data_IF_295200793840
#
_entry.id   IF_295200793840
#
_cell.length_a   1.000
_cell.length_b   1.000
_cell.length_c   1.000
_cell.angle_alpha   90.00
_cell.angle_beta   90.00
_cell.angle_gamma   90.00
#
_symmetry.space_group_name_H-M   'P 1'
#
loop_
_entity.id
_entity.type
_entity.pdbx_description
1 polymer ?
#
# COMPACT_ATOMS: atom_id res chain seq x y z
N UNK A 1 -6.66 -5.24 -12.39
CA UNK A 1 -6.93 -5.68 -13.70
C UNK A 1 -7.34 -5.08 -14.89
N UNK A 2 -8.44 -3.76 -14.41
CA UNK A 2 -9.19 -3.18 -15.64
C UNK A 2 -7.88 -2.24 -15.93
N UNK A 3 -6.72 -2.37 -15.83
CA UNK A 3 -6.03 -1.10 -16.34
C UNK A 3 -5.35 -1.86 -17.10
N UNK A 4 -5.00 -2.99 -17.10
CA UNK A 4 -3.91 -4.01 -18.23
C UNK A 4 -4.67 -4.12 -19.70
N UNK A 5 -6.30 -4.36 -19.02
CA UNK A 5 -7.00 -4.09 -20.02
C UNK A 5 -7.27 -3.25 -21.05
N UNK A 6 -7.02 -1.92 -20.27
CA UNK A 6 -7.19 -0.62 -21.63
C UNK A 6 -6.19 -0.13 -21.75
N UNK A 7 -4.86 -0.65 -21.19
CA UNK A 7 -3.24 -0.39 -21.71
C UNK A 7 -3.28 -1.57 -23.02
N UNK A 8 -3.67 -2.96 -23.17
CA UNK A 8 -3.30 -3.64 -24.35
C UNK A 8 -4.51 -3.18 -25.44
N UNK A 9 -5.49 -3.05 -24.84
CA UNK A 9 -6.13 -2.03 -26.40
C UNK A 9 -5.89 -1.34 -26.93
N UNK A 10 -5.53 0.14 -25.93
CA UNK A 10 -4.65 0.98 -26.50
C UNK A 10 -3.62 0.92 -27.10
N UNK A 11 -2.31 -0.23 -27.36
CA UNK A 11 -1.51 -0.57 -27.54
C UNK A 11 -1.77 -1.07 -29.20
N UNK A 12 -3.09 -1.85 -29.33
CA UNK A 12 -3.33 -2.71 -29.96
C UNK A 12 -3.96 -1.10 -31.54
N UNK A 13 -4.72 -0.79 -30.38
CA UNK A 13 -5.18 0.54 -31.15
C UNK A 13 -4.18 1.72 -31.80
N UNK A 14 -2.68 1.94 -31.24
CA UNK A 14 -1.82 2.64 -31.46
C UNK A 14 -0.83 1.88 -32.67
N UNK A 15 -0.88 0.92 -32.90
CA UNK A 15 -0.10 0.05 -33.91
C UNK A 15 -1.04 -0.61 -34.99
N UNK A 16 -1.97 0.48 -35.17
CA UNK A 16 -2.90 0.00 -36.24
C UNK A 16 -3.51 -1.41 -37.20
N UNK A 17 -3.34 -2.11 -36.07
CA UNK A 17 -3.85 -3.63 -36.51
C UNK A 17 -5.42 -4.00 -36.09
N UNK A 18 -5.69 -4.18 -37.17
CA UNK A 18 -7.14 -4.59 -37.43
C UNK A 18 -8.05 -5.11 -36.65
N UNK A 19 -8.20 -4.96 -35.40
CA UNK A 19 -8.88 -5.79 -34.23
C UNK A 19 -10.13 -4.74 -33.88
N UNK A 20 -10.86 -5.57 -33.94
CA UNK A 20 -12.49 -5.08 -33.47
C UNK A 20 -12.09 -4.57 -31.73
N UNK A 21 -12.77 -3.45 -31.20
CA UNK A 21 -12.56 -3.63 -30.16
C UNK A 21 -13.09 -4.63 -29.34
N UNK A 22 -14.46 -5.27 -29.62
CA UNK A 22 -14.70 -6.40 -29.56
C UNK A 22 -13.42 -7.59 -29.37
N UNK A 23 -12.70 -7.70 -29.93
CA UNK A 23 -11.67 -9.17 -30.27
C UNK A 23 -10.69 -8.64 -29.37
N UNK A 24 -10.05 -7.14 -28.68
CA UNK A 24 -9.73 -6.99 -27.04
C UNK A 24 -9.82 -7.40 -25.89
N UNK A 25 -11.30 -7.18 -25.99
CA UNK A 25 -11.98 -7.61 -24.71
C UNK A 25 -11.78 -9.52 -25.10
N UNK A 26 -11.80 -10.31 -26.47
CA UNK A 26 -11.91 -11.41 -25.97
C UNK A 26 -10.69 -12.00 -25.43
N UNK A 27 -9.15 -11.67 -26.40
CA UNK A 27 -8.16 -11.83 -25.81
C UNK A 27 -8.04 -11.76 -23.90
N UNK A 28 -8.39 -10.78 -23.76
CA UNK A 28 -8.02 -10.17 -22.34
C UNK A 28 -8.97 -10.95 -21.43
N UNK A 29 -9.83 -11.55 -22.19
CA UNK A 29 -10.77 -12.31 -21.41
C UNK A 29 -10.33 -14.34 -21.17
N UNK A 30 -9.05 -14.24 -21.58
CA UNK A 30 -8.45 -15.66 -22.40
C UNK A 30 -9.30 -16.04 -23.28
N UNK A 31 -9.91 -16.02 -23.97
CA UNK A 31 -10.78 -16.49 -25.33
C UNK A 31 -10.02 -16.51 -26.30
N UNK A 32 -10.16 -17.78 -27.06
CA UNK A 32 -9.41 -17.80 -28.39
C UNK A 32 -10.29 -17.17 -29.52
N UNK A 33 -8.81 -16.11 -29.86
CA UNK A 33 -9.33 -14.80 -31.49
C UNK A 33 -7.94 -15.57 -32.46
N UNK A 34 -8.38 -15.45 -33.34
CA UNK A 34 -7.52 -15.61 -34.70
C UNK A 34 -6.94 -14.84 -35.07
N UNK A 35 -5.66 -15.15 -35.36
CA UNK A 35 -4.31 -14.18 -35.23
C UNK A 35 -4.51 -13.60 -36.74
N UNK A 36 -5.29 -14.01 -38.00
CA UNK A 36 -5.45 -13.69 -39.13
C UNK A 36 -6.13 -12.34 -39.26
N UNK A 37 -7.03 -12.22 -38.06
CA UNK A 37 -8.08 -10.89 -38.39
C UNK A 37 -7.04 -9.77 -37.71
N UNK A 38 -5.69 -9.85 -37.44
CA UNK A 38 -4.60 -9.28 -37.15
C UNK A 38 -3.93 -9.02 -38.11
N UNK A 39 -3.99 -9.84 -39.31
CA UNK A 39 -2.85 -9.44 -40.56
C UNK A 39 -1.99 -10.40 -40.13
N UNK A 40 -1.49 -11.04 -38.81
CA UNK A 40 -0.64 -12.04 -38.75
C UNK A 40 -0.93 -13.62 -38.52
N UNK A 41 0.38 -14.41 -39.13
CA UNK A 41 0.36 -15.70 -39.56
C UNK A 41 0.37 -16.55 -38.21
N UNK A 42 0.26 -16.11 -37.11
CA UNK A 42 0.79 -16.84 -36.01
C UNK A 42 0.41 -16.33 -34.25
N UNK A 43 -0.47 -16.52 -33.68
CA UNK A 43 -0.36 -15.79 -32.19
C UNK A 43 0.88 -15.41 -31.82
N UNK A 44 1.99 -16.40 -31.59
CA UNK A 44 3.08 -16.05 -31.18
C UNK A 44 3.95 -14.59 -31.26
N UNK A 45 3.45 -14.59 -32.62
CA UNK A 45 3.89 -13.28 -33.63
C UNK A 45 3.06 -11.91 -32.92
N UNK A 46 1.81 -12.15 -32.67
CA UNK A 46 0.98 -10.96 -32.05
C UNK A 46 1.74 -10.86 -30.53
N UNK A 47 1.69 -11.87 -29.95
CA UNK A 47 2.47 -11.78 -28.30
C UNK A 47 3.66 -11.13 -28.66
N UNK A 48 4.69 -11.46 -29.30
CA UNK A 48 5.85 -10.94 -29.79
C UNK A 48 5.75 -9.27 -29.75
N UNK A 49 5.34 -8.97 -30.94
CA UNK A 49 4.77 -7.90 -31.47
C UNK A 49 4.60 -7.36 -30.22
N UNK A 50 3.47 -7.29 -29.34
CA UNK A 50 2.66 -7.04 -28.38
C UNK A 50 4.13 -6.42 -27.44
N UNK A 51 4.38 -7.17 -27.02
CA UNK A 51 5.67 -7.77 -25.97
C UNK A 51 6.71 -6.75 -26.10
N UNK A 52 7.51 -6.78 -27.72
CA UNK A 52 8.24 -5.71 -27.62
C UNK A 52 8.10 -4.17 -27.68
N UNK A 53 6.52 -3.74 -28.14
CA UNK A 53 6.17 -2.86 -28.08
C UNK A 53 5.46 -1.93 -26.83
N UNK A 54 5.37 -2.95 -26.02
CA UNK A 54 5.11 -2.59 -23.94
C UNK A 54 6.80 -2.49 -23.59
N UNK A 55 7.21 -3.37 -24.22
CA UNK A 55 8.91 -3.36 -23.39
C UNK A 55 9.49 -2.14 -24.26
N UNK A 56 9.57 -1.34 -25.34
CA UNK A 56 9.90 0.27 -26.13
C UNK A 56 8.89 0.91 -25.28
N UNK A 57 7.69 0.96 -25.01
CA UNK A 57 7.13 2.03 -24.44
C UNK A 57 7.67 1.81 -22.40
N UNK A 58 8.16 1.07 -22.13
CA UNK A 58 8.43 1.04 -20.87
C UNK A 58 9.40 1.02 -20.48
N UNK A 59 10.73 1.06 -21.59
CA UNK A 59 11.73 2.16 -21.66
C UNK A 59 11.63 3.91 -21.64
N UNK A 60 10.57 4.46 -22.00
CA UNK A 60 10.13 5.93 -21.52
C UNK A 60 9.47 6.32 -20.18
N UNK A 61 8.39 4.65 -19.99
CA UNK A 61 7.65 5.48 -18.75
C UNK A 61 7.68 4.84 -17.66
N UNK A 62 8.07 5.27 -16.26
CA UNK A 62 8.18 4.77 -15.05
C UNK A 62 9.26 4.30 -14.60
N UNK A 63 10.23 4.75 -13.97
CA UNK A 63 10.92 4.78 -13.24
C UNK A 63 10.19 4.54 -11.88
N UNK A 64 11.03 3.42 -11.25
CA UNK A 64 10.36 2.86 -10.22
C UNK A 64 11.26 3.94 -8.94
N UNK A 65 11.21 4.45 -8.15
CA UNK A 65 11.61 5.13 -7.49
C UNK A 65 13.39 4.91 -6.90
N UNK A 66 13.28 3.98 -7.26
CA UNK A 66 14.83 3.58 -6.54
C UNK A 66 15.26 2.22 -7.16
N UNK A 67 15.54 2.03 -8.40
CA UNK A 67 16.64 1.38 -9.36
C UNK A 67 16.95 1.87 -10.43
N UNK A 68 17.67 2.47 -10.96
CA UNK A 68 18.12 2.69 -12.19
C UNK A 68 19.24 1.79 -13.13
N UNK A 69 19.55 0.60 -12.25
CA UNK A 69 20.21 -0.75 -12.46
C UNK A 69 19.88 -1.50 -13.85
N UNK A 70 20.18 -1.41 -14.94
CA UNK A 70 19.83 -2.30 -15.76
C UNK A 70 19.87 -4.07 -15.76
N UNK A 71 21.02 -3.93 -14.77
CA UNK A 71 21.50 -5.56 -14.50
C UNK A 71 20.07 -6.21 -13.53
N UNK A 72 19.58 -4.94 -13.48
CA UNK A 72 18.36 -5.61 -11.60
C UNK A 72 16.92 -5.96 -12.72
N UNK A 73 16.91 -6.81 -13.62
CA UNK A 73 15.46 -7.56 -14.45
C UNK A 73 14.25 -7.43 -12.96
N UNK A 74 13.40 -6.50 -13.44
CA UNK A 74 12.74 -6.80 -12.37
C UNK A 74 11.48 -8.22 -12.37
N UNK A 75 11.59 -8.09 -13.74
CA UNK A 75 11.17 -9.81 -13.61
C UNK A 75 11.83 -10.93 -13.10
N UNK A 76 12.70 -11.00 -13.25
CA UNK A 76 14.18 -11.65 -12.64
C UNK A 76 14.22 -11.29 -10.78
N UNK A 77 13.86 -9.66 -10.17
CA UNK A 77 13.70 -9.77 -8.88
C UNK A 77 12.37 -10.25 -8.34
N UNK A 78 11.33 -10.12 -9.01
CA UNK A 78 10.08 -10.74 -8.99
C UNK A 78 9.98 -12.22 -8.95
N UNK A 79 10.82 -12.76 -9.10
CA UNK A 79 10.91 -14.29 -9.42
C UNK A 79 12.07 -14.90 -8.10
N UNK A 80 12.99 -13.95 -7.66
CA UNK A 80 13.88 -14.32 -6.76
C UNK A 80 13.07 -13.54 -5.12
N UNK A 81 11.97 -12.63 -5.78
CA UNK A 81 10.95 -12.50 -4.73
C UNK A 81 10.09 -13.76 -4.14
N UNK A 82 9.91 -14.35 -5.06
CA UNK A 82 8.59 -15.79 -4.80
C UNK A 82 9.19 -16.66 -4.21
N UNK A 83 10.68 -16.72 -4.93
CA UNK A 83 11.35 -18.25 -3.92
C UNK A 83 11.73 -17.53 -2.83
N UNK A 84 12.13 -16.51 -2.52
CA UNK A 84 12.34 -15.96 -1.04
C UNK A 84 10.87 -16.38 0.04
N UNK A 85 9.67 -15.76 -0.93
CA UNK A 85 8.30 -16.01 -0.33
C UNK A 85 8.14 -17.50 0.13
N UNK A 86 8.63 -18.35 -0.81
CA UNK A 86 8.55 -20.03 -0.58
C UNK A 86 9.35 -20.44 0.56
N UNK A 87 10.52 -19.63 0.67
CA UNK A 87 11.36 -20.43 1.19
C UNK A 87 11.49 -19.68 3.14
N UNK A 88 11.11 -18.66 3.18
CA UNK A 88 11.02 -17.78 4.21
C UNK A 88 13.01 -17.36 4.22
N UNK A 89 13.28 -16.72 5.08
CA UNK A 89 14.22 -16.56 5.90
C UNK A 89 15.50 -17.74 5.78
N UNK A 90 16.37 -17.15 4.53
CA UNK A 90 17.14 -18.65 4.20
C UNK A 90 18.59 -18.28 3.99
N UNK A 91 19.56 -18.64 4.64
CA UNK A 91 20.91 -18.46 4.52
C UNK A 91 21.25 -17.60 2.51
N UNK A 92 21.93 -17.11 2.06
CA UNK A 92 22.18 -16.24 0.63
C UNK A 92 22.87 -17.52 -0.30
N UNK A 93 23.61 -18.83 0.62
CA UNK A 93 24.02 -19.67 -0.39
C UNK A 93 22.48 -20.68 -0.84
N UNK A 94 21.64 -21.20 0.12
CA UNK A 94 20.59 -21.54 0.35
C UNK A 94 19.51 -21.17 -0.98
N UNK A 95 19.32 -19.93 -1.36
CA UNK A 95 18.68 -19.34 -1.68
C UNK A 95 19.21 -19.30 -3.66
N UNK A 96 20.25 -19.31 -3.18
CA UNK A 96 20.89 -19.15 -4.74
C UNK A 96 21.02 -20.53 -5.41
N UNK A 97 21.20 -21.62 -4.54
CA UNK A 97 21.21 -22.60 -5.15
C UNK A 97 19.24 -23.04 -5.23
N UNK A 98 18.82 -22.86 -4.35
CA UNK A 98 17.57 -22.86 -5.32
C UNK A 98 16.91 -21.85 -6.70
N UNK A 99 17.61 -20.97 -6.79
CA UNK A 99 17.06 -20.12 -7.87
C UNK A 99 18.38 -20.95 -9.15
N UNK A 100 19.21 -21.48 -9.11
CA UNK A 100 19.96 -21.74 -9.41
C UNK A 100 19.27 -23.60 -10.10
N UNK A 101 18.59 -24.40 -9.44
CA UNK A 101 18.10 -25.12 -9.58
C UNK A 101 16.15 -25.42 -10.61
N UNK A 102 15.83 -24.06 -10.19
CA UNK A 102 14.55 -23.67 -10.66
C UNK A 102 14.70 -23.01 -12.19
N UNK A 103 15.39 -21.90 -12.22
CA UNK A 103 15.76 -21.00 -13.15
C UNK A 103 17.54 -21.26 -13.39
N UNK A 104 17.77 -21.74 -15.15
CA UNK A 104 19.01 -21.34 -15.42
C UNK A 104 19.32 -19.64 -15.70
N UNK A 105 19.61 -18.76 -15.34
CA UNK A 105 19.60 -17.56 -15.06
C UNK A 105 19.97 -17.06 -16.60
N UNK A 106 18.92 -16.07 -17.34
CA UNK A 106 19.21 -15.74 -18.80
C UNK A 106 19.75 -14.78 -18.99
N UNK A 107 21.02 -13.92 -18.34
CA UNK A 107 22.03 -13.44 -19.14
C UNK A 107 22.42 -11.55 -18.00
N UNK A 108 23.82 -11.93 -18.09
CA UNK A 108 24.61 -10.66 -17.31
C UNK A 108 25.99 -11.48 -16.51
N UNK A 109 26.61 -10.09 -16.35
CA UNK A 109 28.01 -11.18 -15.28
C UNK A 109 27.95 -11.60 -13.91
N UNK A 110 28.18 -12.94 -13.38
CA UNK A 110 28.31 -13.39 -12.04
C UNK A 110 26.98 -14.05 -12.09
N UNK A 111 25.99 -14.32 -12.59
CA UNK A 111 24.63 -15.52 -12.46
C UNK A 111 24.55 -14.78 -11.28
N UNK A 112 23.33 -15.76 -10.41
CA UNK A 112 22.49 -15.53 -9.27
C UNK A 112 23.07 -15.28 -8.05
N UNK A 113 24.10 -15.55 -7.64
CA UNK A 113 25.10 -14.99 -6.80
C UNK A 113 25.00 -13.62 -6.83
N UNK A 114 25.96 -12.82 -8.12
CA UNK A 114 26.06 -11.43 -7.89
C UNK A 114 24.94 -10.61 -8.36
N UNK A 115 23.31 -11.34 -8.94
CA UNK A 115 22.47 -10.95 -8.45
C UNK A 115 21.73 -10.18 -7.43
N UNK A 116 21.65 -11.45 -6.71
CA UNK A 116 21.45 -11.74 -5.19
C UNK A 116 22.43 -10.52 -4.28
N UNK A 117 23.31 -10.62 -4.31
CA UNK A 117 24.49 -9.34 -3.67
C UNK A 117 24.13 -8.03 -4.16
N UNK A 118 23.72 -7.84 -5.85
CA UNK A 118 23.38 -6.31 -6.32
C UNK A 118 21.90 -6.14 -5.85
N UNK A 119 21.41 -7.30 -5.12
CA UNK A 119 19.57 -6.84 -5.02
C UNK A 119 19.41 -6.65 -3.45
N UNK A 120 20.60 -7.52 -2.49
CA UNK A 120 21.22 -6.59 -1.03
C UNK A 120 21.69 -5.47 -1.15
N UNK A 121 22.67 -4.92 -2.18
CA UNK A 121 23.53 -3.93 -1.58
C UNK A 121 22.65 -2.33 -2.28
N UNK A 122 21.22 -2.73 -2.77
CA UNK A 122 20.33 -2.02 -3.39
C UNK A 122 19.42 -1.80 -2.20
N UNK A 123 19.17 -2.85 -1.85
CA UNK A 123 17.84 -2.45 -0.33
C UNK A 123 16.90 -3.34 -1.10
N UNK A 124 16.96 -4.05 -1.92
CA UNK A 124 15.52 -5.06 -2.70
C UNK A 124 15.67 -6.39 -2.19
N UNK A 125 16.15 -6.68 -1.10
CA UNK A 125 16.75 -7.85 -0.28
C UNK A 125 17.28 -7.46 1.08
N UNK A 126 16.91 -7.73 2.36
CA UNK A 126 17.49 -7.78 3.34
C UNK A 126 18.46 -8.78 4.11
N UNK A 127 19.19 -8.30 4.36
CA UNK A 127 20.29 -9.25 5.13
C UNK A 127 19.65 -9.29 6.33
N UNK A 128 19.22 -10.49 7.53
CA UNK A 128 19.02 -10.55 8.93
C UNK A 128 20.39 -11.38 9.08
N UNK A 129 21.61 -11.00 9.71
CA UNK A 129 22.65 -11.85 9.99
C UNK A 129 22.69 -12.96 8.92
N UNK A 130 22.65 -13.89 8.53
CA UNK A 130 23.57 -14.89 7.68
C UNK A 130 22.19 -14.82 6.99
N UNK A 131 21.15 -14.78 7.43
CA UNK A 131 20.11 -15.17 6.37
C UNK A 131 19.62 -13.93 5.38
N UNK A 132 18.87 -14.10 4.10
CA UNK A 132 18.77 -13.19 3.29
C UNK A 132 17.14 -13.37 3.87
N UNK A 133 16.00 -12.25 3.89
CA UNK A 133 15.05 -11.98 4.21
C UNK A 133 14.65 -10.95 3.26
N UNK A 134 13.05 -10.94 2.61
CA UNK A 134 12.66 -9.92 1.59
C UNK A 134 12.52 -8.86 2.76
N UNK A 135 12.11 -7.69 1.94
CA UNK A 135 11.49 -6.43 2.10
C UNK A 135 10.04 -6.66 1.97
N UNK A 136 9.68 -7.55 2.24
CA UNK A 136 8.01 -7.50 2.47
C UNK A 136 7.81 -6.37 3.63
N UNK A 137 7.42 -5.37 2.55
CA UNK A 137 6.39 -4.31 3.24
C UNK A 137 5.40 -5.10 3.75
N UNK A 138 4.96 -5.07 5.15
CA UNK A 138 3.68 -6.08 5.95
C UNK A 138 2.44 -5.63 5.08
N UNK A 139 2.18 -6.79 5.05
CA UNK A 139 0.23 -6.06 3.99
C UNK A 139 -0.28 -4.67 4.44
N UNK A 140 -0.68 -4.80 5.55
CA UNK A 140 -0.84 -3.09 6.35
C UNK A 140 -0.25 -2.36 6.38
N UNK A 141 1.13 -2.36 6.04
CA UNK A 141 2.54 -1.19 5.64
C UNK A 141 1.44 -0.71 4.39
N UNK A 142 2.02 -1.85 3.61
CA UNK A 142 1.84 -1.08 2.03
C UNK A 142 0.02 -0.53 2.23
N UNK A 143 -0.37 -1.10 2.46
CA UNK A 143 -1.83 -1.18 2.33
C UNK A 143 -1.97 0.11 2.98
N UNK A 144 -1.69 0.62 4.39
CA UNK A 144 -1.92 1.93 5.02
C UNK A 144 -1.06 3.21 4.45
N UNK A 145 -0.12 2.62 3.78
CA UNK A 145 0.56 4.12 2.83
C UNK A 145 -0.31 4.73 2.25
N UNK A 146 -1.04 4.35 1.54
CA UNK A 146 -2.19 5.17 0.79
C UNK A 146 -2.40 6.30 1.02
N UNK A 147 -2.87 6.10 2.93
CA UNK A 147 -3.56 7.07 3.86
C UNK A 147 -2.40 8.17 4.39
N UNK A 148 -1.28 8.01 4.17
CA UNK A 148 -0.22 9.18 4.32
C UNK A 148 -0.12 9.67 5.50
N UNK A 149 -0.16 8.21 6.63
CA UNK A 149 -0.03 9.12 7.82
C UNK A 149 1.01 10.13 8.11
N UNK A 150 0.73 10.83 9.01
CA UNK A 150 2.04 11.84 9.44
C UNK A 150 1.91 12.49 10.73
N UNK A 151 2.62 11.33 11.42
CA UNK A 151 3.06 11.29 13.36
C UNK A 151 3.42 11.86 13.35
N UNK A 152 4.56 12.76 12.45
CA UNK A 152 5.34 14.27 13.57
C UNK A 152 4.02 15.21 13.57
N UNK A 153 3.36 15.45 12.39
CA UNK A 153 2.20 16.48 12.75
C UNK A 153 0.92 16.07 13.55
N UNK A 154 0.48 15.13 13.49
CA UNK A 154 -0.37 15.11 14.87
C UNK A 154 -0.41 16.17 15.83
N UNK A 155 0.64 15.95 16.93
CA UNK A 155 0.26 17.45 17.85
C UNK A 155 0.26 18.12 17.42
N UNK A 156 1.20 19.11 16.23
CA UNK A 156 0.71 20.29 16.28
C UNK A 156 -0.17 20.40 15.47
N UNK A 157 -1.00 19.84 14.63
CA UNK A 157 -2.62 19.83 13.47
C UNK A 157 -3.33 19.87 14.42
N UNK A 158 -3.37 18.70 15.25
CA UNK A 158 -3.96 18.98 16.77
C UNK A 158 -4.40 20.07 17.56
N UNK A 159 -3.39 20.27 17.90
CA UNK A 159 -3.47 22.21 18.43
C UNK A 159 -4.07 22.85 17.90
N UNK A 160 -3.42 23.11 16.26
CA UNK A 160 -3.69 24.29 15.72
C UNK A 160 -5.30 24.26 15.30
N UNK A 161 -5.68 22.86 15.36
CA UNK A 161 -7.01 22.56 15.23
C UNK A 161 -7.78 23.15 16.04
N UNK A 162 -7.75 23.23 16.98
CA UNK A 162 -8.40 23.69 18.17
C UNK A 162 -8.71 24.80 17.88
N UNK A 163 -7.37 25.34 18.31
CA UNK A 163 -6.89 26.98 18.48
C UNK A 163 -8.16 27.52 17.13
N UNK A 164 -7.93 27.19 15.73
CA UNK A 164 -8.09 27.91 14.76
C UNK A 164 -10.24 27.81 15.10
N UNK A 165 -10.85 26.70 15.63
CA UNK A 165 -11.77 26.41 15.66
C UNK A 165 -12.24 27.13 17.25
N UNK A 166 -11.88 27.10 17.59
CA UNK A 166 -12.06 27.94 19.25
C UNK A 166 -12.02 29.23 18.65
N UNK A 167 -11.20 30.12 18.13
CA UNK A 167 -11.52 31.44 17.31
C UNK A 167 -12.31 31.90 16.51
N UNK A 168 -13.19 31.15 16.16
CA UNK A 168 -13.85 31.08 14.94
C UNK A 168 -13.24 31.77 13.21
N UNK A 169 -11.99 30.82 13.52
CA UNK A 169 -11.25 31.31 12.19
C UNK A 169 -11.48 30.01 11.56
N UNK A 170 -12.23 29.39 11.46
CA UNK A 170 -12.88 27.94 10.75
C UNK A 170 -13.70 27.53 11.70
N UNK A 171 -15.20 26.59 10.50
CA UNK A 171 -16.14 26.50 11.53
C UNK A 171 -15.95 25.02 10.64
N UNK A 172 -15.38 24.63 9.14
CA UNK A 172 -15.98 23.04 8.79
C UNK A 172 -14.83 22.94 8.67
N UNK A 173 -14.28 21.38 8.64
CA UNK A 173 -13.25 20.39 8.33
C UNK A 173 -12.75 20.59 7.19
N UNK A 174 -13.88 21.05 6.18
CA UNK A 174 -13.02 21.76 4.59
C UNK A 174 -11.76 22.88 5.14
N UNK A 175 -12.10 23.68 5.49
CA UNK A 175 -11.57 25.51 5.83
C UNK A 175 -10.55 24.45 7.03
N UNK A 176 -10.91 24.14 8.13
CA UNK A 176 -9.71 23.62 8.94
C UNK A 176 -8.62 22.93 7.72
N UNK A 177 -8.97 22.17 7.25
CA UNK A 177 -8.17 21.60 5.50
C UNK A 177 -7.18 22.73 5.25
N UNK A 178 -7.67 23.53 4.95
CA UNK A 178 -7.03 24.86 4.05
C UNK A 178 -6.57 25.11 4.57
N UNK A 179 -6.48 25.78 6.01
CA UNK A 179 -5.74 26.66 7.11
C UNK A 179 -4.93 25.71 7.45
N UNK A 180 -5.17 24.38 7.72
CA UNK A 180 -3.88 23.93 8.02
C UNK A 180 -2.45 23.84 7.23
N UNK A 181 -3.43 23.41 5.88
CA UNK A 181 -2.25 23.21 4.92
C UNK A 181 -1.18 24.66 4.65
N UNK A 182 -1.75 25.55 4.58
CA UNK A 182 -1.27 26.93 4.74
C UNK A 182 -0.23 27.53 5.57
N UNK A 183 -1.16 26.85 6.66
CA UNK A 183 0.05 27.56 7.91
C UNK A 183 0.80 26.45 8.22
N UNK A 184 0.72 25.38 7.93
CA UNK A 184 2.10 24.12 8.36
C UNK A 184 3.31 24.31 7.16
N UNK A 185 2.42 24.87 6.04
CA UNK A 185 3.23 24.65 5.03
C UNK A 185 3.40 23.21 3.84
N UNK A 186 2.11 22.50 3.98
CA UNK A 186 2.48 21.27 3.52
C UNK A 186 1.18 21.13 2.29
N UNK A 187 1.44 19.75 1.77
CA UNK A 187 1.00 19.56 0.67
C UNK A 187 -0.74 19.21 0.78
N UNK A 188 -1.36 19.44 0.43
CA UNK A 188 -3.13 19.00 0.10
C UNK A 188 -3.23 17.94 0.31
N UNK A 189 -2.15 16.91 -0.33
CA UNK A 189 -2.37 15.48 0.23
C UNK A 189 -2.19 15.23 1.71
N UNK A 190 -1.03 15.93 2.37
CA UNK A 190 -0.70 15.21 3.63
C UNK A 190 -1.89 16.28 4.38
N UNK A 191 -2.36 17.75 4.30
CA UNK A 191 -4.07 18.20 5.10
C UNK A 191 -4.57 17.65 5.03
N UNK A 192 -5.18 16.64 3.79
CA UNK A 192 -6.16 16.40 3.88
C UNK A 192 -5.96 14.27 4.39
N UNK A 193 -5.17 14.03 4.37
CA UNK A 193 -4.38 12.85 5.73
C UNK A 193 -4.25 13.44 6.99
N UNK A 194 -4.59 14.35 7.29
CA UNK A 194 -5.14 15.24 8.89
C UNK A 194 -5.93 15.09 8.99
N UNK A 195 -7.05 15.91 8.70
CA UNK A 195 -8.58 15.97 8.37
C UNK A 195 -9.82 14.52 8.61
N UNK A 196 -8.88 13.88 7.33
CA UNK A 196 -9.93 12.43 7.31
C UNK A 196 -9.44 11.85 8.33
N UNK A 197 -8.42 11.47 9.18
CA UNK A 197 -8.73 10.99 10.88
C UNK A 197 -9.39 11.81 12.10
N UNK A 198 -8.97 12.97 11.93
CA UNK A 198 -9.94 13.83 12.87
C UNK A 198 -11.57 13.78 12.67
N UNK A 199 -11.59 14.11 11.22
CA UNK A 199 -13.14 13.28 11.16
C UNK A 199 -14.05 12.24 11.71
N UNK A 200 -13.04 11.25 11.49
CA UNK A 200 -13.22 9.48 11.97
C UNK A 200 -12.80 9.34 13.50
N UNK A 201 -12.62 10.81 13.97
CA UNK A 201 -11.67 10.35 15.45
C UNK A 201 -13.02 9.74 16.31
N UNK A 202 -14.31 10.44 16.19
CA UNK A 202 -15.38 10.26 16.74
C UNK A 202 -15.29 11.94 18.16
N UNK A 203 -14.10 12.89 17.93
CA UNK A 203 -13.94 13.86 18.74
C UNK A 203 -14.73 14.94 18.05
N UNK A 204 -15.54 15.17 16.70
CA UNK A 204 -16.38 16.06 16.15
C UNK A 204 -17.36 15.45 16.58
N UNK A 205 -18.07 16.73 16.66
CA UNK A 205 -19.65 16.35 16.68
C UNK A 205 -20.15 17.96 15.81
N UNK A 206 -21.59 17.66 15.31
CA UNK A 206 -22.36 19.12 14.78
C UNK A 206 -22.51 20.37 15.71
N UNK A 207 -22.34 21.46 15.29
CA UNK A 207 -23.07 22.32 16.12
C UNK A 207 -24.53 22.44 16.82
N UNK A 208 -25.23 22.36 15.89
CA UNK A 208 -26.82 21.53 16.49
C UNK A 208 -26.70 20.16 17.01
N UNK A 209 -25.30 19.93 17.67
CA UNK A 209 -25.21 18.57 18.42
C UNK A 209 -25.58 17.57 17.81
N UNK A 210 -25.60 17.47 16.56
CA UNK A 210 -25.65 16.33 15.47
C UNK A 210 -24.40 15.24 15.48
N UNK A 211 -24.87 13.64 15.77
CA UNK A 211 -23.04 12.81 15.95
C UNK A 211 -22.83 12.81 14.26
N UNK A 212 -23.70 13.11 13.00
CA UNK A 212 -23.04 12.77 11.97
C UNK A 212 -22.71 13.96 11.45
N UNK A 213 -20.99 13.68 11.34
CA UNK A 213 -19.82 14.88 10.98
C UNK A 213 -20.23 14.82 10.07
N UNK A 214 -20.11 16.06 8.75
CA UNK A 214 -19.75 15.94 7.50
C UNK A 214 -18.64 16.90 7.60
N UNK A 215 -17.86 17.16 6.10
CA UNK A 215 -16.14 17.77 6.31
C UNK A 215 -17.00 19.38 5.75
N UNK A 216 -18.21 19.23 5.37
CA UNK A 216 -19.21 20.91 4.88
C UNK A 216 -19.86 21.20 5.86
N UNK A 217 -19.83 20.72 7.10
CA UNK A 217 -20.88 20.89 8.56
C UNK A 217 -19.95 22.01 9.58
N UNK A 218 -21.03 22.69 9.89
CA UNK A 218 -19.90 23.37 10.83
C UNK A 218 -19.72 22.37 12.00
N UNK A 219 -18.38 22.30 12.84
CA UNK A 219 -18.17 21.00 13.69
C UNK A 219 -17.73 22.01 15.26
N UNK A 220 -17.75 21.11 16.47
CA UNK A 220 -17.00 21.64 17.50
C UNK A 220 -16.28 20.38 17.82
N UNK A 221 -15.39 20.69 18.40
CA UNK A 221 -14.19 19.80 19.28
C UNK A 221 -14.71 19.39 20.66
N UNK A 222 -14.78 18.14 20.84
CA UNK A 222 -15.28 18.01 22.32
C UNK A 222 -13.96 17.24 23.41
N UNK A 223 -12.79 17.21 22.62
CA UNK A 223 -11.89 16.66 23.30
C UNK A 223 -10.60 17.64 23.42
N UNK A 224 -9.67 17.86 23.82
CA UNK A 224 -8.39 18.36 24.10
C UNK A 224 -6.93 18.19 23.24
N UNK A 225 -6.45 18.85 22.55
CA UNK A 225 -5.19 18.82 21.56
C UNK A 225 -4.92 16.99 21.78
N UNK A 226 -4.29 16.35 22.94
CA UNK A 226 -3.51 15.55 23.47
C UNK A 226 -4.62 14.39 22.95
N UNK A 227 -5.49 14.32 23.21
CA UNK A 227 -6.37 13.42 22.94
C UNK A 227 -6.68 13.51 21.63
N UNK A 228 -6.91 14.34 20.66
CA UNK A 228 -7.51 14.38 19.45
C UNK A 228 -6.50 13.80 18.55
N UNK A 229 -5.06 14.01 18.70
CA UNK A 229 -3.63 13.16 18.26
C UNK A 229 -3.55 12.24 18.46
N UNK A 230 -3.79 11.53 19.99
CA UNK A 230 -4.43 10.73 19.87
C UNK A 230 -5.27 9.79 19.32
N UNK A 231 -6.24 10.13 19.28
CA UNK A 231 -7.33 9.42 18.29
C UNK A 231 -7.00 9.34 16.61
N UNK A 232 -6.22 10.36 16.16
CA UNK A 232 -6.17 10.69 15.05
C UNK A 232 -4.96 9.38 14.64
N UNK A 233 -4.25 9.01 16.14
CA UNK A 233 -3.15 7.88 15.44
C UNK A 233 -4.08 6.60 15.92
N UNK A 234 -4.67 6.49 16.96
CA UNK A 234 -5.59 5.31 16.83
C UNK A 234 -6.49 5.11 15.35
N UNK A 235 -7.11 6.19 14.77
CA UNK A 235 -7.46 5.89 13.61
C UNK A 235 -6.78 5.13 12.63
N UNK A 236 -5.39 5.49 12.26
CA UNK A 236 -4.85 5.10 11.49
C UNK A 236 -4.00 3.19 12.38
N UNK A 237 -4.09 3.27 13.37
CA UNK A 237 -3.91 1.74 14.34
C UNK A 237 -4.88 0.91 13.20
N UNK A 238 -6.06 1.45 13.78
CA UNK A 238 -7.39 0.44 13.08
C UNK A 238 -7.12 0.05 11.88
N UNK A 239 -6.86 1.12 11.18
CA UNK A 239 -6.61 1.17 9.39
C UNK A 239 -5.79 0.18 9.27
N UNK A 240 -4.68 0.35 9.61
CA UNK A 240 -3.80 -1.46 10.09
C UNK A 240 -3.98 -2.27 9.84
N UNK A 241 -4.75 -2.27 11.06
CA UNK A 241 -5.33 -3.82 11.80
C UNK A 241 -6.81 -4.41 10.71
N UNK A 242 -7.10 -3.57 10.02
CA UNK A 242 -8.51 -3.84 9.02
C UNK A 242 -8.08 -4.13 7.90
N UNK A 243 -6.50 -3.70 7.53
CA UNK A 243 -6.06 -4.35 6.03
C UNK A 243 -5.64 -5.54 6.12
N UNK A 244 -5.17 -6.04 7.19
CA UNK A 244 -4.37 -7.62 7.81
C UNK A 244 -4.05 -7.71 9.39
N UNK A 245 -4.17 -9.18 9.37
CA UNK A 245 -3.55 -8.95 11.14
C UNK A 245 -2.50 -8.95 11.08
N UNK A 246 -1.97 -8.35 12.26
CA UNK A 246 -0.66 -7.94 12.34
C UNK A 246 0.02 -8.48 13.89
N UNK A 247 1.07 -9.75 13.57
CA UNK A 247 1.76 -10.35 14.54
C UNK A 247 1.90 -9.29 15.71
N UNK A 248 2.56 -10.13 17.44
CA UNK A 248 2.92 -8.91 18.22
C UNK A 248 4.19 -8.66 17.61
N UNK A 249 5.18 -9.36 17.06
CA UNK A 249 6.45 -9.64 16.77
C UNK A 249 6.62 -7.81 15.52
N UNK A 250 5.68 -7.63 15.34
CA UNK A 250 5.68 -6.63 14.08
C UNK A 250 5.26 -4.98 14.84
N UNK A 251 4.74 -5.08 16.14
CA UNK A 251 4.37 -3.87 17.09
C UNK A 251 5.23 -3.03 16.96
N UNK A 252 7.06 -2.88 17.48
CA UNK A 252 7.70 -1.81 17.01
C UNK A 252 7.51 -1.13 15.55
N UNK A 253 7.54 -1.68 14.99
CA UNK A 253 7.06 -1.09 13.26
C UNK A 253 6.00 -0.58 13.33
N UNK A 254 5.09 -1.34 13.82
CA UNK A 254 3.98 -0.51 13.55
C UNK A 254 3.74 1.30 14.62
N UNK A 255 4.62 0.71 15.53
CA UNK A 255 4.58 1.81 16.62
C UNK A 255 5.49 3.23 15.35
N UNK A 256 6.64 2.88 14.98
CA UNK A 256 7.35 3.74 14.10
C UNK A 256 6.48 3.76 13.01
N UNK A 257 5.20 3.45 12.56
CA UNK A 257 4.82 3.65 11.40
C UNK A 257 3.98 4.51 11.52
N UNK A 258 2.96 4.22 12.74
CA UNK A 258 1.84 5.75 12.79
C UNK A 258 1.85 6.39 13.94
N UNK A 259 3.48 6.08 14.82
CA UNK A 259 3.75 7.14 15.96
C UNK A 259 4.72 8.07 15.77
N UNK A 260 5.25 7.22 14.58
CA UNK A 260 6.68 8.04 14.15
C UNK A 260 8.24 7.41 15.07
N UNK A 261 7.78 6.44 15.98
CA UNK A 261 8.70 5.53 16.90
C UNK A 261 8.47 4.57 17.30
N UNK A 262 9.58 3.39 17.19
CA UNK A 262 9.45 2.38 17.73
C UNK A 262 9.42 2.70 19.19
N UNK A 263 10.03 3.82 20.06
CA UNK A 263 10.14 3.76 21.53
C UNK A 263 8.30 3.65 22.07
N UNK A 264 7.22 4.25 21.08
CA UNK A 264 6.34 4.29 21.61
C UNK A 264 5.16 3.53 21.70
N UNK A 265 6.35 2.23 22.01
CA UNK A 265 5.18 0.41 22.17
C UNK A 265 4.38 0.45 22.79
N UNK A 266 4.27 1.35 23.72
CA UNK A 266 3.67 0.85 24.93
C UNK A 266 2.26 1.97 24.65
N UNK A 267 2.61 3.12 24.07
CA UNK A 267 1.02 4.10 23.98
C UNK A 267 0.65 2.93 22.74
N UNK A 268 1.55 2.45 21.60
CA UNK A 268 0.86 1.74 20.91
C UNK A 268 0.04 0.25 21.55
N UNK A 269 0.63 -0.22 22.33
CA UNK A 269 -0.40 -1.38 22.96
C UNK A 269 -1.29 -0.65 23.92
N UNK A 270 -1.34 0.54 24.22
CA UNK A 270 -2.49 0.89 25.37
C UNK A 270 -3.59 0.92 24.41
N UNK A 271 -3.52 2.09 22.82
CA UNK A 271 -4.36 1.87 21.62
C UNK A 271 -4.70 0.97 21.68
N UNK A 272 -4.26 -0.02 21.07
CA UNK A 272 -4.30 -1.87 20.66
C UNK A 272 -5.82 -2.22 21.73
N UNK A 273 -4.79 -2.11 23.14
CA UNK A 273 -5.84 -2.64 24.45
C UNK A 273 -6.99 -2.01 24.38
N UNK A 274 -6.97 -0.53 24.13
CA UNK A 274 -8.58 0.14 24.15
C UNK A 274 -9.38 -0.92 22.93
N UNK A 275 -9.16 -0.86 21.55
CA UNK A 275 -10.04 -1.43 20.94
C UNK A 275 -10.40 -3.01 21.15
N UNK A 276 -9.31 -3.35 21.95
CA UNK A 276 -10.06 -4.94 22.64
C UNK A 276 -10.83 -5.12 23.41
N UNK A 277 -11.06 -3.78 24.19
CA UNK A 277 -12.03 -3.72 25.10
C UNK A 277 -12.62 -3.23 24.94
N UNK A 278 -13.01 -2.56 23.67
CA UNK A 278 -14.45 -2.29 22.35
C UNK A 278 -14.69 -3.34 21.87
N UNK A 279 -13.89 -4.53 21.92
CA UNK A 279 -14.02 -5.46 21.27
C UNK A 279 -14.32 -5.57 19.58
N UNK A 280 -13.72 -4.48 19.06
CA UNK A 280 -13.32 -4.71 17.95
C UNK A 280 -12.20 -5.08 17.40
N UNK A 281 -11.17 -5.04 18.44
CA UNK A 281 -10.10 -5.91 17.75
C UNK A 281 -9.63 -7.13 18.57
N UNK A 282 -9.08 -8.88 18.19
CA UNK A 282 -8.76 -9.97 19.08
C UNK A 282 -7.71 -10.47 18.61
N UNK A 283 -6.98 -10.94 19.97
CA UNK A 283 -6.01 -11.79 19.68
C UNK A 283 -5.74 -13.33 19.25
N UNK A 284 -5.66 -13.41 18.58
CA UNK A 284 -5.65 -14.88 17.79
C UNK A 284 -4.25 -15.27 17.12
N UNK A 285 -3.89 -15.84 17.60
CA UNK A 285 -2.64 -16.87 17.92
C UNK A 285 -1.39 -16.16 17.04
N UNK A 286 -1.40 -15.01 18.45
CA UNK A 286 0.23 -14.26 18.76
C UNK A 286 -0.20 -12.93 17.32
N UNK A 287 -1.55 -12.74 16.98
CA UNK A 287 -1.61 -11.67 16.07
C UNK A 287 -2.53 -10.79 16.31
N UNK A 288 -3.29 -9.93 16.55
CA UNK A 288 -4.05 -8.68 16.84
C UNK A 288 -5.21 -8.86 15.22
N UNK A 289 -6.25 -8.86 15.27
CA UNK A 289 -7.01 -9.29 14.31
C UNK A 289 -8.20 -8.15 14.68
N UNK A 290 -8.46 -7.37 13.43
CA UNK A 290 -10.12 -6.71 13.71
C UNK A 290 -11.09 -7.50 13.37
N UNK A 291 -12.08 -7.32 14.05
CA UNK A 291 -12.98 -8.08 14.02
C UNK A 291 -13.82 -7.75 12.68
N UNK A 292 -14.73 -9.09 12.06
CA UNK A 292 -15.01 -8.74 10.68
C UNK A 292 -14.29 -8.37 9.04
N UNK A 293 -12.97 -8.30 9.68
CA UNK A 293 -12.05 -8.83 8.50
C UNK A 293 -11.94 -10.27 7.77
N UNK A 294 -12.79 -11.23 8.38
CA UNK A 294 -12.81 -12.68 8.38
C UNK A 294 -14.55 -12.81 7.93
N UNK A 295 -14.57 -12.32 6.60
CA UNK A 295 -15.82 -13.43 5.80
C UNK A 295 -16.12 -13.21 4.42
N UNK A 296 -14.87 -13.20 4.34
CA UNK A 296 -14.46 -13.13 2.40
C UNK A 296 -14.85 -14.28 1.54
N UNK A 297 -15.39 -15.34 2.35
CA UNK A 297 -15.60 -16.51 1.86
C UNK A 297 -16.51 -17.36 2.45
N UNK A 298 -17.95 -17.30 1.58
CA UNK A 298 -19.12 -18.58 1.80
C UNK A 298 -19.78 -17.86 2.67
N UNK A 299 -20.98 -17.41 3.14
CA UNK A 299 -22.31 -18.22 3.27
C UNK A 299 -23.61 -17.24 2.46
N UNK A 300 -23.63 -17.32 1.00
CA UNK A 300 -25.21 -17.76 0.58
C UNK A 300 -25.88 -19.49 1.45
N UNK A 301 -26.78 -19.18 1.89
CA UNK A 301 -28.05 -20.12 2.25
C UNK A 301 -27.17 -20.26 3.87
N UNK A 302 -28.85 -19.85 4.90
CA UNK A 302 -29.96 -20.20 5.20
C UNK A 302 -30.56 -19.31 5.73
N UNK A 303 -32.21 -19.20 5.26
CA UNK A 303 -33.15 -18.95 6.37
C UNK A 303 -33.17 -17.85 7.62
#
# INVERSE_FOLDING_TARGET
MDDLVAEVARTLAALELKGSPADCLRVVAGMKVSPASYGLGQMADLADTVSQHLSNRNKKMVVSPNSTDPELDEGLLRFVWRISLELGPVPRNTLVSELEGRHPFPGGTGGWGAFVDRALQKGMLLKNGTQIDLPLERKWETGARKFHPQPELFAKSADRALSLLESGRVETLVELGKALRDELGISRVAANALVYPMKFSGAFVGVDGSDYVSFGLPVRCTVGAPELARRMALFFVKQCLRLAPVPEGSLPELAAFVLGSAEQLNTLKDMIKSLVDLREVELVEGAYVYRGSGSGVGDGEER
#
